data_IF_716846468547
#
_entry.id   IF_716846468547
#
_cell.length_a   1.000
_cell.length_b   1.000
_cell.length_c   1.000
_cell.angle_alpha   90.00
_cell.angle_beta   90.00
_cell.angle_gamma   90.00
#
_symmetry.space_group_name_H-M   'P 1'
#
loop_
_entity.id
_entity.type
_entity.pdbx_description
1 polymer ?
#
# COMPACT_ATOMS: atom_id res chain seq x y z
N UNK A 1 -17.16 -28.98 16.94
CA UNK A 1 -15.88 -27.91 16.51
C UNK A 1 -16.00 -27.02 15.66
N UNK A 2 -15.54 -25.71 15.94
CA UNK A 2 -15.49 -24.59 15.12
C UNK A 2 -14.53 -24.56 14.30
N UNK A 3 -14.63 -24.41 13.02
CA UNK A 3 -13.68 -24.53 12.33
C UNK A 3 -13.38 -22.75 11.92
N UNK A 4 -12.44 -22.14 13.11
CA UNK A 4 -12.10 -20.95 12.43
C UNK A 4 -11.79 -20.75 11.31
N UNK A 5 -12.39 -20.17 10.04
CA UNK A 5 -12.02 -19.33 9.18
C UNK A 5 -10.70 -18.87 9.56
N UNK A 6 -9.40 -19.66 9.43
CA UNK A 6 -8.66 -18.38 9.16
C UNK A 6 -8.87 -17.50 8.35
N UNK A 7 -9.18 -16.43 8.00
CA UNK A 7 -9.41 -14.93 7.34
C UNK A 7 -7.94 -15.09 7.30
N UNK A 8 -7.57 -15.41 5.76
CA UNK A 8 -6.39 -14.84 5.33
C UNK A 8 -6.17 -13.31 5.68
N UNK A 9 -5.68 -13.12 6.60
CA UNK A 9 -5.18 -11.69 7.14
C UNK A 9 -4.64 -11.18 5.84
N UNK A 10 -5.25 -10.48 4.90
CA UNK A 10 -4.51 -9.67 4.17
C UNK A 10 -3.77 -8.44 4.58
N UNK A 11 -2.56 -8.66 4.68
CA UNK A 11 -1.69 -7.74 5.30
C UNK A 11 -0.71 -6.95 4.07
N UNK A 12 -0.68 -5.26 4.83
CA UNK A 12 0.07 -4.93 3.52
C UNK A 12 1.22 -4.30 4.44
N UNK A 13 2.07 -3.56 4.17
CA UNK A 13 3.38 -2.85 5.00
C UNK A 13 3.82 -1.89 4.01
N UNK A 14 4.72 -1.19 4.79
CA UNK A 14 5.25 -0.29 4.06
C UNK A 14 6.78 -0.46 3.98
N UNK A 15 7.47 -0.92 2.83
CA UNK A 15 8.92 -1.32 2.52
C UNK A 15 9.38 -0.19 2.06
N UNK A 16 10.45 0.24 2.39
CA UNK A 16 12.11 1.09 1.55
C UNK A 16 12.76 0.33 0.81
N UNK A 17 12.44 0.64 -0.46
CA UNK A 17 13.87 0.27 -1.86
C UNK A 17 15.45 0.98 -1.32
N UNK A 18 15.86 0.40 -0.49
CA UNK A 18 17.29 1.27 -0.79
C UNK A 18 17.99 1.71 -2.10
N UNK A 19 17.87 0.55 -3.13
CA UNK A 19 18.07 0.86 -4.48
C UNK A 19 17.49 2.40 -5.33
N UNK A 20 15.93 2.81 -4.92
CA UNK A 20 15.51 3.46 -5.39
C UNK A 20 15.12 4.99 -4.33
N UNK A 21 15.68 4.69 -3.17
CA UNK A 21 15.14 5.42 -2.31
C UNK A 21 13.95 6.09 -2.25
N UNK A 22 13.03 4.68 -2.27
CA UNK A 22 12.06 5.20 -1.86
C UNK A 22 10.92 4.30 -1.48
N UNK A 23 9.99 4.74 -0.52
CA UNK A 23 8.65 4.18 -0.25
C UNK A 23 7.77 3.95 -0.73
N UNK A 24 7.07 2.21 -0.36
CA UNK A 24 5.95 2.07 -1.08
C UNK A 24 5.26 0.58 -0.43
N UNK A 25 3.51 0.83 0.04
CA UNK A 25 2.95 -0.55 0.10
C UNK A 25 3.55 -1.32 -0.30
N UNK A 26 3.54 -2.82 0.28
CA UNK A 26 3.76 -4.41 -0.33
C UNK A 26 2.79 -4.94 0.50
N UNK A 27 1.92 -5.67 -0.11
CA UNK A 27 0.73 -6.72 0.18
C UNK A 27 2.15 -7.97 0.68
N UNK A 28 1.65 -8.01 1.69
CA UNK A 28 2.62 -9.65 2.73
C UNK A 28 2.99 -10.57 1.90
N UNK A 29 1.97 -11.18 0.63
CA UNK A 29 1.99 -11.92 -0.39
C UNK A 29 3.39 -12.05 -1.29
N UNK A 30 4.07 -10.92 -1.33
CA UNK A 30 4.78 -10.20 -2.28
C UNK A 30 6.34 -10.50 -0.92
N UNK A 31 6.08 -10.46 -0.55
CA UNK A 31 6.92 -10.63 0.71
C UNK A 31 8.00 -11.97 0.57
N UNK A 32 8.67 -12.01 0.67
CA UNK A 32 9.89 -13.48 0.79
C UNK A 32 10.63 -13.32 2.05
N UNK A 33 10.98 -13.74 3.06
CA UNK A 33 11.82 -13.63 3.80
C UNK A 33 12.73 -14.60 3.40
N UNK A 34 14.11 -13.99 3.48
CA UNK A 34 15.31 -15.00 3.16
C UNK A 34 16.49 -14.86 4.46
N UNK A 35 16.57 -15.65 5.18
CA UNK A 35 17.41 -15.05 6.56
C UNK A 35 16.72 -14.13 7.08
N UNK A 36 17.73 -13.11 7.38
CA UNK A 36 17.43 -11.87 7.87
C UNK A 36 17.09 -10.73 7.26
N UNK A 37 17.20 -11.20 5.77
CA UNK A 37 16.69 -10.26 4.50
C UNK A 37 15.42 -10.15 4.17
N UNK A 38 14.81 -9.32 3.70
CA UNK A 38 13.46 -9.09 3.28
C UNK A 38 13.51 -8.21 2.07
N UNK A 39 12.93 -9.60 0.60
CA UNK A 39 12.72 -9.70 -0.86
C UNK A 39 11.57 -9.16 -0.81
N UNK A 40 11.20 -8.08 -1.76
CA UNK A 40 9.91 -8.28 -2.48
C UNK A 40 9.93 -8.45 -4.37
N UNK A 41 9.09 -9.47 -4.27
CA UNK A 41 8.61 -9.63 -5.91
C UNK A 41 7.24 -8.65 -6.01
N UNK A 42 8.28 -7.82 -7.54
CA UNK A 42 7.57 -6.86 -7.79
C UNK A 42 7.56 -6.48 -9.57
N UNK A 43 5.95 -6.50 -10.10
CA UNK A 43 5.69 -6.51 -11.10
C UNK A 43 6.59 -5.75 -11.89
N UNK A 44 7.08 -5.78 -13.32
CA UNK A 44 7.56 -5.34 -14.36
C UNK A 44 6.35 -3.89 -14.71
N UNK A 45 5.63 -4.78 -15.10
CA UNK A 45 4.29 -4.29 -15.91
C UNK A 45 2.94 -4.72 -15.59
N UNK A 46 1.76 -3.76 -15.78
CA UNK A 46 0.64 -3.59 -15.07
C UNK A 46 0.22 -2.69 -14.44
N UNK A 47 -0.73 -2.61 -13.82
CA UNK A 47 -1.64 -1.74 -12.96
C UNK A 47 -0.80 -2.00 -11.79
N UNK A 48 0.07 -1.53 -11.23
CA UNK A 48 0.32 -2.03 -9.94
C UNK A 48 0.14 -1.74 -8.78
N UNK A 49 -0.78 -0.44 -8.70
CA UNK A 49 -1.80 -0.11 -7.39
C UNK A 49 -3.18 -0.77 -7.48
N UNK A 50 -3.21 -1.08 -8.63
CA UNK A 50 -4.56 -1.83 -8.14
C UNK A 50 -4.27 -3.71 -7.87
N UNK A 51 -3.10 -4.17 -8.82
CA UNK A 51 -2.89 -5.10 -8.10
C UNK A 51 -2.27 -5.42 -6.92
N UNK A 52 -1.45 -4.48 -6.24
CA UNK A 52 -1.51 -4.41 -4.51
C UNK A 52 -2.67 -3.90 -4.13
N UNK A 53 -3.54 -3.42 -4.21
CA UNK A 53 -5.06 -3.58 -3.30
C UNK A 53 -5.61 -4.73 -3.56
N UNK A 54 -5.70 -5.68 -4.96
CA UNK A 54 -6.69 -6.88 -5.20
C UNK A 54 -5.90 -7.91 -4.15
N UNK A 55 -4.41 -7.72 -3.59
CA UNK A 55 -3.86 -8.70 -3.28
C UNK A 55 -3.06 -10.16 -4.23
N UNK A 56 -2.87 -9.28 -5.78
CA UNK A 56 -2.56 -10.19 -6.45
C UNK A 56 -1.34 -11.39 -6.06
N UNK A 57 -1.53 -12.04 -6.81
CA UNK A 57 -0.23 -13.34 -6.28
C UNK A 57 0.66 -13.24 -7.43
N UNK A 58 2.35 -13.04 -6.67
CA UNK A 58 3.35 -12.41 -7.75
C UNK A 58 3.69 -13.88 -8.58
N UNK A 59 3.45 -13.81 -9.41
CA UNK A 59 4.02 -14.46 -10.66
C UNK A 59 5.74 -15.17 -10.37
N UNK A 60 6.24 -15.87 -10.91
CA UNK A 60 7.23 -16.37 -11.28
C UNK A 60 8.46 -15.42 -12.23
N UNK A 61 7.73 -14.46 -12.78
CA UNK A 61 8.24 -13.66 -13.93
C UNK A 61 9.01 -12.48 -13.02
N UNK A 62 8.56 -12.15 -11.79
CA UNK A 62 8.80 -11.12 -11.40
C UNK A 62 10.04 -11.15 -10.56
N UNK A 63 10.65 -9.81 -10.87
CA UNK A 63 11.60 -9.75 -10.52
C UNK A 63 11.95 -9.08 -8.53
N UNK A 64 12.68 -9.66 -8.28
CA UNK A 64 12.60 -9.52 -6.56
C UNK A 64 14.27 -8.46 -6.56
N UNK A 65 13.66 -8.18 -5.27
CA UNK A 65 14.35 -6.25 -4.86
C UNK A 65 14.43 -6.50 -3.55
N UNK A 66 15.85 -6.33 -2.79
CA UNK A 66 15.72 -6.47 -1.49
C UNK A 66 14.91 -4.96 -1.05
N UNK A 67 14.28 -5.27 0.58
CA UNK A 67 13.47 -4.33 0.56
C UNK A 67 13.67 -3.84 2.63
N UNK A 68 13.23 -2.99 2.75
CA UNK A 68 13.72 -2.78 4.15
C UNK A 68 12.19 -2.29 5.12
N UNK A 69 11.68 -3.40 5.81
CA UNK A 69 9.95 -3.01 5.86
C UNK A 69 10.23 -2.02 7.25
N UNK A 70 9.43 -1.01 7.06
CA UNK A 70 9.46 0.33 8.01
C UNK A 70 8.19 0.33 8.77
N UNK A 71 7.51 -0.33 8.59
CA UNK A 71 6.31 -0.51 9.34
C UNK A 71 5.66 -1.77 9.95
N UNK A 72 4.80 -1.94 10.82
CA UNK A 72 4.44 -2.73 11.02
C UNK A 72 2.95 -2.92 9.90
N UNK A 73 2.37 -4.05 9.68
CA UNK A 73 1.37 -4.81 8.94
C UNK A 73 -0.11 -4.54 9.04
N UNK A 74 -1.03 -3.72 8.06
CA UNK A 74 -2.06 -3.15 8.26
C UNK A 74 -3.02 -4.02 7.72
N UNK A 75 -4.23 -3.68 7.97
CA UNK A 75 -4.91 -4.99 7.67
C UNK A 75 -6.03 -4.08 6.12
N UNK A 76 -5.58 -3.06 6.29
CA UNK A 76 -6.19 -2.46 4.99
C UNK A 76 -5.03 -1.47 4.20
N UNK A 77 -5.23 -1.72 2.70
CA UNK A 77 -4.49 -0.55 1.40
C UNK A 77 -4.09 1.14 2.26
N UNK A 78 -5.60 1.09 1.98
CA UNK A 78 -6.10 2.51 2.77
C UNK A 78 -4.52 3.03 3.88
N UNK A 79 -5.22 2.03 5.15
CA UNK A 79 -4.31 2.38 6.24
C UNK A 79 -2.55 2.42 6.20
N UNK A 80 -1.96 1.72 5.15
CA UNK A 80 -0.58 1.40 4.87
C UNK A 80 -0.37 2.81 3.69
N UNK A 81 -1.37 2.92 2.74
CA UNK A 81 -0.69 4.18 2.07
C UNK A 81 -0.72 5.44 2.50
N UNK A 82 -1.46 5.91 3.89
CA UNK A 82 -1.60 7.20 4.97
C UNK A 82 -0.40 6.72 4.98
N UNK A 83 0.09 5.74 6.01
CA UNK A 83 1.80 5.76 6.69
C UNK A 83 2.69 5.76 5.85
N UNK A 84 2.83 5.01 4.78
CA UNK A 84 3.16 5.31 3.26
C UNK A 84 3.86 7.55 3.35
N UNK A 85 2.65 7.78 3.03
CA UNK A 85 3.09 9.35 3.27
C UNK A 85 3.90 10.28 4.24
N UNK A 86 2.58 9.68 5.72
CA UNK A 86 3.34 10.34 6.95
C UNK A 86 5.07 9.94 7.25
N UNK A 87 5.62 8.79 6.51
CA UNK A 87 6.63 8.42 6.60
C UNK A 87 7.57 9.00 5.96
N UNK A 88 7.09 8.87 4.45
CA UNK A 88 8.09 9.96 3.42
C UNK A 88 8.16 11.33 3.77
N UNK A 89 7.13 12.08 4.63
CA UNK A 89 6.92 13.47 5.18
C UNK A 89 8.20 13.32 6.17
N UNK A 90 8.35 12.39 7.31
CA UNK A 90 9.37 12.64 8.62
C UNK A 90 10.50 12.02 8.17
N UNK A 91 10.62 11.41 6.92
CA UNK A 91 11.83 10.97 6.60
C UNK A 91 12.75 12.14 5.75
N UNK A 92 11.76 12.78 5.25
CA UNK A 92 12.26 14.30 4.65
C UNK A 92 12.38 15.69 5.56
N UNK A 93 13.90 16.33 5.49
CA UNK A 93 14.00 17.11 6.61
C UNK A 93 13.57 18.36 6.17
N UNK A 94 12.02 18.41 6.38
CA UNK A 94 11.65 20.05 6.13
C UNK A 94 11.24 20.61 6.97
N UNK A 95 11.95 21.72 7.61
CA UNK A 95 11.49 22.46 8.85
C UNK A 95 10.09 23.30 8.12
N UNK A 96 9.16 22.69 8.25
CA UNK A 96 7.73 23.43 8.14
C UNK A 96 6.67 22.81 9.29
N UNK A 97 6.44 23.39 10.33
CA UNK A 97 5.67 23.45 11.06
C UNK A 97 4.42 23.81 10.30
N UNK A 98 3.14 22.62 10.21
CA UNK A 98 2.16 23.36 8.97
C UNK A 98 1.13 21.90 9.21
N UNK A 99 0.33 21.94 10.04
CA UNK A 99 -1.13 21.76 10.08
C UNK A 99 -1.71 21.02 8.91
N UNK A 100 -3.08 20.19 9.67
CA UNK A 100 -4.18 19.63 8.76
C UNK A 100 -4.60 19.77 7.69
N UNK A 101 -4.76 18.29 7.70
CA UNK A 101 -6.25 18.65 6.39
C UNK A 101 -6.51 17.23 6.01
N UNK A 102 -7.44 16.42 6.75
CA UNK A 102 -8.41 15.25 6.43
C UNK A 102 -9.52 15.98 5.68
N UNK A 103 -9.25 15.75 4.22
CA UNK A 103 -10.31 16.44 3.72
C UNK A 103 -10.96 15.64 2.25
N UNK A 104 -12.26 15.00 2.70
CA UNK A 104 -13.30 15.16 1.61
C UNK A 104 -13.12 13.88 0.05
N UNK A 105 -13.46 12.61 0.48
CA UNK A 105 -14.25 11.78 -0.38
C UNK A 105 -15.39 12.34 -1.43
N UNK A 106 -15.24 13.06 -2.36
CA UNK A 106 -16.17 13.18 -3.25
C UNK A 106 -16.45 12.37 -4.05
N UNK A 107 -18.13 11.75 -4.07
CA UNK A 107 -18.90 11.21 -4.85
C UNK A 107 -20.10 12.06 -5.05
N UNK A 108 -19.99 12.46 -6.36
CA UNK A 108 -21.01 13.07 -7.06
C UNK A 108 -21.81 12.37 -7.69
N UNK A 109 -23.29 12.60 -7.14
CA UNK A 109 -24.39 12.02 -7.57
C UNK A 109 -25.06 12.89 -8.40
N UNK A 110 -24.96 12.63 -10.16
CA UNK A 110 -25.80 13.02 -10.81
C UNK A 110 -27.19 13.87 -10.80
N UNK A 111 -27.21 15.02 -11.68
CA UNK A 111 -28.15 16.13 -11.89
C UNK A 111 -28.53 15.58 -12.86
N UNK A 112 -30.00 15.48 -13.43
CA UNK A 112 -31.01 15.83 -14.13
C UNK A 112 -32.96 15.65 -13.82
N UNK A 113 -32.88 16.79 -13.49
CA UNK A 113 -34.54 17.19 -13.43
C UNK A 113 -34.62 18.48 -14.78
N UNK A 114 -35.86 17.81 -15.33
CA UNK A 114 -35.86 18.67 -16.56
C UNK A 114 -37.51 18.99 -16.07
N UNK A 115 -38.26 19.93 -15.75
CA UNK A 115 -39.32 20.49 -15.65
C UNK A 115 -39.78 21.25 -16.50
N UNK A 116 -41.15 21.30 -16.99
CA UNK A 116 -41.63 22.11 -18.29
C UNK A 116 -42.90 22.35 -17.71
N UNK A 117 -43.10 23.50 -17.83
CA UNK A 117 -44.27 24.19 -17.68
C UNK A 117 -45.49 23.63 -18.79
#
# INVERSE_FOLDING_TARGET
MLIRFHKNNVLWVVGYFDNENKYSVIPNNWLIQCGNIYFCKWPKNGNISKMKSSFEEPENDWPTFPVKIITQSFNTFEEAAIKEKEIFILATPSESDNTEQVNKQKKKKKEHRKTYY
#
